data_IF_160812194429
#
_entry.id   IF_160812194429
#
_cell.length_a   1.000
_cell.length_b   1.000
_cell.length_c   1.000
_cell.angle_alpha   90.00
_cell.angle_beta   90.00
_cell.angle_gamma   90.00
#
_symmetry.space_group_name_H-M   'P 1'
#
loop_
_entity.id
_entity.type
_entity.pdbx_description
1 polymer ?
#
# COMPACT_ATOMS: atom_id res chain seq x y z
N UNK A 1 -5.33 -14.43 -2.43
CA UNK A 1 -5.59 -13.35 -1.56
C UNK A 1 -6.31 -13.89 -0.58
N UNK A 2 -6.12 -13.53 0.88
CA UNK A 2 -6.81 -14.77 2.25
C UNK A 2 -7.69 -13.19 2.47
N UNK A 3 -9.05 -13.30 2.43
CA UNK A 3 -9.87 -12.38 2.65
C UNK A 3 -10.06 -12.59 4.60
N UNK A 4 -10.09 -13.23 5.24
CA UNK A 4 -9.99 -13.55 6.74
C UNK A 4 -8.55 -12.53 7.02
N UNK A 5 -7.42 -12.56 6.57
CA UNK A 5 -6.56 -12.01 6.88
C UNK A 5 -6.52 -10.41 6.55
N UNK A 6 -7.36 -10.11 5.71
CA UNK A 6 -7.59 -8.52 5.18
C UNK A 6 -8.78 -7.95 6.32
N UNK A 7 -9.83 -8.91 6.67
CA UNK A 7 -10.34 -8.44 7.84
C UNK A 7 -9.90 -8.69 9.13
N UNK A 8 -8.33 -9.46 9.60
CA UNK A 8 -8.17 -9.37 10.87
C UNK A 8 -7.41 -7.77 11.22
N UNK A 9 -6.87 -7.62 9.55
CA UNK A 9 -5.73 -6.45 10.20
C UNK A 9 -6.69 -5.18 9.96
N UNK A 10 -8.20 -5.44 9.54
CA UNK A 10 -8.88 -4.70 9.36
C UNK A 10 -9.59 -4.25 10.94
N UNK A 11 -9.75 -5.01 11.60
CA UNK A 11 -10.17 -5.52 12.97
C UNK A 11 -9.26 -5.07 13.99
N UNK A 12 -7.73 -5.25 13.61
CA UNK A 12 -6.53 -4.77 14.73
C UNK A 12 -6.43 -3.12 14.62
N UNK A 13 -5.98 -2.72 13.30
CA UNK A 13 -6.25 -1.05 13.39
C UNK A 13 -7.54 -0.61 13.75
N UNK A 14 -8.56 -1.18 13.87
CA UNK A 14 -9.61 -0.11 14.65
C UNK A 14 -9.69 -0.82 15.59
N UNK A 15 -8.86 -1.88 16.52
CA UNK A 15 -9.38 -2.39 18.03
C UNK A 15 -8.39 -0.86 18.74
N UNK A 16 -6.57 -0.61 17.52
CA UNK A 16 -5.43 0.17 18.26
C UNK A 16 -5.90 1.86 18.26
N UNK A 17 -6.60 1.92 17.08
CA UNK A 17 -7.50 3.46 16.70
C UNK A 17 -7.85 3.36 18.09
N UNK A 18 -9.04 2.59 19.02
CA UNK A 18 -9.99 2.79 19.90
C UNK A 18 -8.27 2.93 21.26
N UNK A 19 -7.62 2.23 21.51
CA UNK A 19 -6.47 2.72 22.40
C UNK A 19 -5.68 4.07 22.06
N UNK A 20 -5.99 4.47 20.80
CA UNK A 20 -5.13 5.66 20.92
C UNK A 20 -6.36 7.19 21.55
N UNK A 21 -7.37 6.73 21.25
CA UNK A 21 -8.38 7.55 21.20
C UNK A 21 -8.58 7.53 22.62
N UNK A 22 -8.51 6.36 23.34
CA UNK A 22 -8.65 6.65 24.88
C UNK A 22 -7.61 7.25 25.59
N UNK A 23 -6.14 6.89 25.19
CA UNK A 23 -5.29 7.23 25.45
C UNK A 23 -4.77 9.22 25.51
N UNK A 24 -5.80 9.63 24.62
CA UNK A 24 -6.18 10.98 24.39
C UNK A 24 -7.06 10.95 25.23
N UNK A 25 -7.83 10.68 25.30
CA UNK A 25 -9.21 11.27 26.24
C UNK A 25 -8.52 11.22 28.01
N UNK A 26 -7.78 10.36 28.22
CA UNK A 26 -7.00 9.63 29.41
C UNK A 26 -6.03 10.99 30.21
N UNK A 27 -5.15 11.33 29.42
CA UNK A 27 -3.80 12.60 29.33
C UNK A 27 -4.18 13.59 28.68
N UNK A 28 -5.87 14.29 28.38
CA UNK A 28 -6.16 15.31 27.85
C UNK A 28 -5.05 15.86 27.33
N UNK A 29 -4.85 15.55 26.04
CA UNK A 29 -3.72 15.24 24.98
C UNK A 29 -4.03 16.83 24.11
N UNK A 30 -3.85 18.15 23.77
CA UNK A 30 -4.28 18.62 22.94
C UNK A 30 -3.89 18.24 21.15
N UNK A 31 -4.94 16.85 20.58
CA UNK A 31 -5.07 16.44 19.57
C UNK A 31 -6.34 16.25 19.18
N UNK A 32 -6.64 16.35 17.83
CA UNK A 32 -7.83 16.33 17.18
C UNK A 32 -8.13 14.37 17.03
N UNK A 33 -9.81 13.94 17.48
CA UNK A 33 -9.49 12.52 16.91
C UNK A 33 -9.75 12.73 15.69
N UNK A 34 -9.77 11.43 15.00
CA UNK A 34 -9.73 11.07 13.28
C UNK A 34 -10.42 9.32 13.79
N UNK A 35 -10.91 9.28 12.88
CA UNK A 35 -11.85 8.00 12.24
C UNK A 35 -10.69 7.16 11.91
N UNK A 36 -9.76 7.19 11.40
CA UNK A 36 -8.42 6.81 10.34
C UNK A 36 -7.50 5.99 11.68
N UNK A 37 -7.32 5.11 11.57
CA UNK A 37 -5.83 5.13 12.22
C UNK A 37 -4.50 5.93 11.68
N UNK A 38 -4.55 5.08 10.51
CA UNK A 38 -3.10 6.41 10.15
C UNK A 38 -3.02 8.21 10.25
N UNK A 39 -4.34 8.03 9.90
CA UNK A 39 -4.39 10.34 10.19
C UNK A 39 -4.21 10.26 11.73
N UNK A 40 -4.73 9.18 12.87
CA UNK A 40 -4.83 9.54 14.01
C UNK A 40 -3.18 9.26 14.42
N UNK A 41 -2.48 8.61 13.61
CA UNK A 41 -1.25 8.37 13.75
C UNK A 41 -0.43 9.92 13.70
N UNK A 42 -0.34 10.04 12.29
CA UNK A 42 0.51 11.65 11.96
C UNK A 42 -0.11 12.39 12.93
N UNK A 43 -1.54 12.96 13.45
CA UNK A 43 -2.08 13.78 14.05
C UNK A 43 -0.95 13.48 15.56
N UNK A 44 -0.44 12.28 16.21
CA UNK A 44 -0.41 12.26 17.47
C UNK A 44 1.40 12.40 17.07
N UNK A 45 2.09 12.34 15.93
CA UNK A 45 3.60 12.42 15.31
C UNK A 45 3.61 13.56 15.29
N UNK A 46 2.55 14.35 14.92
CA UNK A 46 2.89 15.91 14.68
C UNK A 46 3.19 16.64 16.36
N UNK A 47 2.40 15.89 16.77
CA UNK A 47 2.27 16.36 18.68
C UNK A 47 3.23 16.53 19.10
N UNK A 48 4.03 14.90 18.69
CA UNK A 48 5.75 15.33 19.52
C UNK A 48 6.59 15.79 18.99
N UNK A 49 6.38 16.70 17.57
CA UNK A 49 7.15 17.34 16.74
C UNK A 49 8.04 16.10 16.03
N UNK A 50 7.42 14.94 15.79
CA UNK A 50 8.17 14.12 14.34
C UNK A 50 7.40 14.19 13.13
N UNK A 51 7.92 13.18 12.36
CA UNK A 51 7.18 12.79 11.00
C UNK A 51 7.89 11.70 10.13
N UNK A 52 8.32 11.07 11.40
CA UNK A 52 8.67 9.46 10.23
C UNK A 52 7.75 8.51 9.89
N UNK A 53 6.66 8.12 10.45
CA UNK A 53 5.39 7.41 10.49
C UNK A 53 4.63 8.57 8.90
N UNK A 54 4.13 10.09 8.96
CA UNK A 54 4.01 10.25 7.93
C UNK A 54 5.02 10.23 6.90
N UNK A 55 6.04 10.15 6.83
CA UNK A 55 7.00 10.33 5.63
C UNK A 55 7.26 9.10 4.86
N UNK A 56 7.42 7.66 6.15
CA UNK A 56 7.29 6.85 5.70
C UNK A 56 6.11 6.20 4.96
N UNK A 57 5.00 5.97 4.94
CA UNK A 57 3.53 6.66 4.55
C UNK A 57 3.00 6.90 3.42
N UNK A 58 3.86 8.08 3.07
CA UNK A 58 3.78 8.83 1.90
C UNK A 58 5.03 7.78 0.93
N UNK A 59 5.94 7.18 0.86
CA UNK A 59 7.32 6.23 0.31
C UNK A 59 6.24 5.64 0.21
N UNK A 60 5.47 4.66 0.74
CA UNK A 60 5.21 3.77 0.80
C UNK A 60 3.57 4.19 -0.15
N UNK A 61 2.97 4.90 -0.18
CA UNK A 61 1.56 5.37 -0.93
C UNK A 61 2.37 5.50 -2.96
N UNK A 62 3.78 6.59 -2.52
CA UNK A 62 4.51 6.67 -3.86
C UNK A 62 4.79 5.62 -4.06
N UNK A 63 5.12 4.28 -3.49
CA UNK A 63 5.50 3.16 -4.28
C UNK A 63 4.28 2.76 -4.76
N UNK A 64 3.56 2.63 -4.05
CA UNK A 64 1.83 1.96 -5.17
C UNK A 64 1.67 2.69 -6.16
N UNK A 65 1.85 3.87 -5.66
CA UNK A 65 1.13 4.83 -7.40
C UNK A 65 1.98 4.12 -8.58
N UNK A 66 3.41 4.76 -8.37
CA UNK A 66 4.84 3.71 -9.32
C UNK A 66 4.39 1.94 -9.56
N UNK A 67 4.24 1.65 -9.03
CA UNK A 67 3.72 -0.18 -9.12
C UNK A 67 2.69 -0.01 -10.11
N UNK A 68 1.41 0.67 -9.86
CA UNK A 68 0.41 1.54 -11.11
C UNK A 68 0.46 1.69 -12.50
N UNK A 69 1.69 2.49 -11.94
CA UNK A 69 2.19 3.60 -12.95
C UNK A 69 3.12 2.37 -14.42
N UNK A 70 3.67 1.19 -13.96
CA UNK A 70 4.31 0.31 -14.35
C UNK A 70 3.61 -0.62 -14.56
N UNK A 71 2.44 -1.70 -14.44
CA UNK A 71 1.43 -2.76 -14.77
C UNK A 71 0.64 -1.95 -15.50
N UNK A 72 0.55 -0.61 -15.53
CA UNK A 72 -0.62 -0.31 -16.73
C UNK A 72 -0.19 -0.48 -17.87
N UNK A 73 0.87 -0.33 -18.68
CA UNK A 73 1.23 -0.39 -19.91
C UNK A 73 0.98 -1.74 -20.25
N UNK A 74 1.25 -2.76 -19.88
CA UNK A 74 1.08 -4.17 -19.77
C UNK A 74 -0.25 -4.81 -19.89
N UNK A 75 -1.15 -3.76 -19.26
CA UNK A 75 -2.49 -4.21 -19.20
C UNK A 75 -3.06 -3.70 -20.37
N UNK A 76 -2.88 -2.92 -20.87
CA UNK A 76 -2.82 -1.49 -22.03
C UNK A 76 -2.37 -3.05 -23.36
N UNK A 77 -1.43 -3.37 -23.46
CA UNK A 77 -1.31 -4.13 -24.59
C UNK A 77 -2.01 -5.12 -24.27
N UNK A 78 -2.41 -5.77 -23.13
CA UNK A 78 -3.44 -7.36 -23.17
C UNK A 78 -4.40 -6.83 -23.69
N UNK A 79 -5.25 -5.74 -23.23
CA UNK A 79 -6.32 -5.30 -23.41
C UNK A 79 -7.00 -4.87 -24.90
N UNK A 80 -5.75 -4.11 -25.76
CA UNK A 80 -5.81 -3.88 -27.42
C UNK A 80 -5.80 -5.30 -27.73
N UNK A 81 -4.71 -6.06 -27.89
CA UNK A 81 -4.90 -7.65 -28.51
C UNK A 81 -5.94 -8.35 -28.02
N UNK A 82 -6.54 -8.29 -26.98
CA UNK A 82 -7.83 -8.80 -26.62
C UNK A 82 -9.03 -8.25 -27.41
N UNK A 83 -9.20 -6.74 -27.56
CA UNK A 83 -10.13 -6.57 -28.12
C UNK A 83 -10.22 -6.80 -29.70
N UNK A 84 -8.41 -6.74 -30.34
CA UNK A 84 -8.35 -6.59 -31.57
C UNK A 84 -9.03 -7.66 -32.11
N UNK A 85 -8.40 -9.15 -31.44
CA UNK A 85 -8.92 -10.21 -31.95
C UNK A 85 -10.10 -10.99 -31.68
N UNK A 86 -11.00 -10.37 -30.69
CA UNK A 86 -12.11 -10.58 -29.95
C UNK A 86 -12.99 -9.67 -31.10
N UNK A 87 -13.16 -8.51 -31.67
CA UNK A 87 -14.13 -7.62 -32.24
C UNK A 87 -13.81 -7.01 -33.83
N UNK A 88 -12.60 -7.40 -34.29
CA UNK A 88 -12.20 -6.66 -35.44
C UNK A 88 -11.57 -7.67 -36.35
N UNK A 89 -10.42 -8.31 -36.01
CA UNK A 89 -10.37 -9.66 -36.81
C UNK A 89 -9.80 -10.91 -36.20
N UNK A 90 -11.24 -11.58 -36.09
CA UNK A 90 -11.34 -12.88 -35.41
C UNK A 90 -10.13 -14.15 -35.73
N UNK A 91 -9.53 -13.72 -37.20
CA UNK A 91 -8.85 -14.56 -37.70
C UNK A 91 -7.44 -14.17 -37.29
N UNK A 92 -7.00 -13.12 -37.04
CA UNK A 92 -5.75 -12.80 -36.42
C UNK A 92 -5.44 -13.80 -35.29
N UNK A 93 -3.90 -13.86 -35.70
CA UNK A 93 -3.55 -14.61 -34.84
C UNK A 93 -2.54 -13.89 -33.84
N UNK A 94 -2.87 -13.83 -32.40
CA UNK A 94 -2.29 -12.76 -31.47
C UNK A 94 -0.50 -13.68 -31.46
N UNK A 95 -0.68 -14.65 -31.13
CA UNK A 95 0.37 -15.46 -30.85
C UNK A 95 1.34 -15.29 -31.94
N UNK A 96 1.41 -15.17 -33.15
CA UNK A 96 2.45 -15.13 -34.01
C UNK A 96 2.34 -13.78 -34.41
N UNK A 97 1.92 -12.62 -33.97
CA UNK A 97 1.87 -11.27 -33.92
C UNK A 97 3.32 -11.06 -33.05
N UNK A 98 2.85 -11.76 -31.88
CA UNK A 98 3.34 -10.99 -30.52
C UNK A 98 4.85 -12.37 -30.66
N UNK A 99 5.12 -13.42 -31.31
CA UNK A 99 6.21 -13.85 -31.55
C UNK A 99 6.98 -13.27 -32.54
N UNK A 100 6.48 -13.07 -33.65
CA UNK A 100 7.13 -12.07 -34.58
C UNK A 100 7.83 -10.65 -33.97
N UNK A 101 7.41 -9.82 -32.89
CA UNK A 101 7.68 -9.34 -32.36
C UNK A 101 8.53 -8.86 -30.84
N UNK A 102 9.66 -9.11 -31.30
CA UNK A 102 9.98 -9.97 -29.91
C UNK A 102 9.45 -8.70 -28.70
N UNK A 103 9.73 -7.25 -28.99
CA UNK A 103 9.71 -6.03 -27.90
C UNK A 103 8.97 -6.47 -27.59
N UNK A 104 7.07 -6.57 -27.93
CA UNK A 104 5.81 -6.97 -27.50
C UNK A 104 5.65 -7.84 -26.37
N UNK A 105 7.21 -8.73 -25.98
CA UNK A 105 7.12 -9.45 -24.78
C UNK A 105 8.38 -9.16 -23.72
N UNK A 106 9.58 -8.88 -24.57
CA UNK A 106 10.19 -7.97 -24.21
C UNK A 106 10.04 -7.31 -22.72
N UNK A 107 9.53 -6.00 -23.59
CA UNK A 107 9.65 -4.51 -22.75
C UNK A 107 7.83 -4.82 -21.79
N UNK A 108 6.75 -5.90 -21.61
CA UNK A 108 6.10 -6.10 -20.31
C UNK A 108 6.64 -6.90 -19.57
N UNK A 109 7.89 -8.45 -20.01
CA UNK A 109 8.85 -8.64 -19.42
C UNK A 109 9.16 -7.71 -18.33
N UNK A 110 10.26 -6.88 -18.74
CA UNK A 110 10.57 -5.69 -18.09
C UNK A 110 9.93 -4.86 -16.91
N UNK A 111 8.77 -4.57 -17.43
CA UNK A 111 8.09 -3.88 -16.56
C UNK A 111 7.24 -4.70 -15.58
N UNK A 112 6.73 -6.04 -16.00
CA UNK A 112 6.34 -7.04 -14.92
C UNK A 112 7.96 -7.23 -13.22
N UNK A 113 8.89 -7.33 -13.88
CA UNK A 113 9.93 -7.39 -12.85
C UNK A 113 9.86 -5.88 -12.42
N UNK A 114 10.13 -5.06 -12.82
CA UNK A 114 10.00 -3.56 -12.25
C UNK A 114 8.96 -3.59 -11.25
N UNK A 115 7.34 -3.84 -11.55
CA UNK A 115 5.99 -4.02 -10.53
C UNK A 115 6.67 -4.98 -9.35
N UNK A 116 6.91 -5.88 -9.56
CA UNK A 116 7.49 -6.74 -8.65
C UNK A 116 8.30 -6.59 -7.65
N UNK A 117 9.46 -5.53 -8.07
CA UNK A 117 10.39 -5.08 -7.14
C UNK A 117 10.22 -4.01 -6.18
N UNK A 118 8.78 -3.28 -7.04
CA UNK A 118 8.37 -2.11 -6.26
C UNK A 118 7.40 -2.96 -5.18
N UNK A 119 6.69 -3.78 -5.67
CA UNK A 119 5.70 -4.40 -4.93
C UNK A 119 6.43 -5.11 -3.60
N UNK A 120 8.07 -5.90 -3.78
CA UNK A 120 8.49 -6.40 -2.61
C UNK A 120 9.01 -5.00 -1.53
N UNK A 121 9.16 -3.79 -1.92
CA UNK A 121 9.84 -2.75 -1.34
C UNK A 121 8.46 -2.47 -0.64
N UNK A 122 7.67 -2.07 -1.27
CA UNK A 122 5.92 -1.26 -0.48
C UNK A 122 5.85 -2.68 0.41
N UNK A 123 5.95 -3.82 0.79
CA UNK A 123 5.65 -4.75 1.53
C UNK A 123 6.69 -4.64 2.73
N UNK A 124 8.04 -4.68 2.24
CA UNK A 124 9.03 -4.15 3.22
C UNK A 124 8.87 -2.55 4.58
N UNK A 125 8.51 -1.29 3.59
CA UNK A 125 8.05 -0.23 4.11
C UNK A 125 6.59 -0.77 4.89
N UNK A 126 6.06 -1.19 4.61
CA UNK A 126 4.28 -1.14 5.33
C UNK A 126 4.52 -2.19 6.40
N UNK A 127 5.65 -3.10 6.68
CA UNK A 127 6.14 -3.86 7.78
C UNK A 127 7.12 -2.84 8.98
N UNK A 128 7.81 -2.00 8.54
CA UNK A 128 8.65 -1.46 8.90
C UNK A 128 8.06 -0.06 9.57
N UNK A 129 6.80 0.69 8.80
CA UNK A 129 5.68 1.71 9.53
C UNK A 129 4.74 0.25 10.38
N UNK A 130 4.45 -0.45 10.51
CA UNK A 130 3.81 -0.94 11.59
C UNK A 130 4.62 -1.66 12.73
N UNK A 131 5.51 -2.55 12.37
CA UNK A 131 5.93 -3.42 13.39
C UNK A 131 7.11 -2.23 14.09
N UNK A 132 8.02 -1.85 13.45
CA UNK A 132 8.60 -0.86 14.13
C UNK A 132 8.57 1.08 14.19
N UNK A 133 8.07 2.00 13.18
CA UNK A 133 7.74 3.07 13.11
C UNK A 133 6.61 3.38 14.46
N UNK A 134 5.43 2.71 14.42
CA UNK A 134 4.24 2.74 15.21
C UNK A 134 4.31 2.31 16.56
N UNK A 135 5.18 1.30 16.89
CA UNK A 135 5.41 1.06 18.20
C UNK A 135 6.69 2.07 19.05
N UNK A 136 7.69 2.24 18.49
CA UNK A 136 8.40 3.33 18.32
C UNK A 136 7.43 5.04 19.58
N UNK A 137 6.56 5.19 18.14
CA UNK A 137 5.80 6.00 18.50
C UNK A 137 4.97 5.86 19.49
N UNK A 138 4.41 4.79 19.61
CA UNK A 138 3.58 4.27 21.24
C UNK A 138 4.53 4.27 22.46
N UNK A 139 5.51 3.97 21.94
CA UNK A 139 6.37 4.07 23.11
C UNK A 139 6.78 5.81 23.78
N UNK A 140 6.95 6.25 22.67
CA UNK A 140 7.52 7.75 22.96
C UNK A 140 6.48 8.91 23.56
N UNK A 141 4.79 8.19 23.41
CA UNK A 141 3.81 8.65 23.40
C UNK A 141 3.27 8.52 25.39
N UNK A 142 3.99 7.20 25.62
CA UNK A 142 3.94 6.44 27.00
C UNK A 142 2.32 5.39 26.56
N UNK A 143 2.15 5.14 25.69
CA UNK A 143 0.80 4.88 25.64
C UNK A 143 0.79 3.19 26.55
N UNK A 144 0.27 3.14 27.32
CA UNK A 144 0.07 2.08 28.16
C UNK A 144 -1.03 1.23 27.00
N UNK A 145 -0.06 -0.59 27.10
CA UNK A 145 -1.08 -1.33 26.34
C UNK A 145 -2.53 -1.97 27.62
N UNK A 146 -3.51 -1.51 26.99
CA UNK A 146 -4.08 -2.17 28.06
C UNK A 146 -4.37 -3.53 27.58
N UNK A 147 -3.69 -4.51 28.51
CA UNK A 147 -4.23 -5.96 28.06
C UNK A 147 -5.62 -5.93 28.32
N UNK A 148 -6.21 -6.76 27.74
CA UNK A 148 -7.64 -7.20 28.32
C UNK A 148 -7.29 -8.84 28.57
#
# INVERSE_FOLDING_TARGET
MNFGKILNETLEFSAQLDILHKHITKNDLQVQKSDSFDKQCFLLELYIGENCFQSTHKKMNTVNILSGIFAFPVLLIILVAYIYGKWIDRKFNIFEFFLNNPILYIIPAILIVITLVLAIYHSILRKNLYYNIYPELKRKLMIEEITF
#
